data_IF_887750776294
#
_entry.id   IF_887750776294
#
_cell.length_a   1.000
_cell.length_b   1.000
_cell.length_c   1.000
_cell.angle_alpha   90.00
_cell.angle_beta   90.00
_cell.angle_gamma   90.00
#
_symmetry.space_group_name_H-M   'P 1'
#
loop_
_entity.id
_entity.type
_entity.pdbx_description
1 polymer ?
#
# COMPACT_ATOMS: atom_id res chain seq x y z
N UNK A 1 31.76 -64.27 -54.94
CA UNK A 1 32.13 -63.48 -53.92
C UNK A 1 31.37 -62.32 -53.87
N UNK A 2 30.62 -62.08 -53.02
CA UNK A 2 29.27 -61.30 -53.22
C UNK A 2 29.94 -60.05 -52.00
N UNK A 3 30.32 -58.83 -52.56
CA UNK A 3 30.55 -57.63 -51.49
C UNK A 3 29.25 -57.15 -51.12
N UNK A 4 29.08 -57.48 -49.54
CA UNK A 4 28.69 -56.75 -48.49
C UNK A 4 29.05 -55.05 -48.29
N UNK A 5 28.16 -53.95 -48.52
CA UNK A 5 28.53 -52.69 -48.16
C UNK A 5 28.83 -52.22 -47.00
N UNK A 6 29.74 -51.57 -46.37
CA UNK A 6 29.67 -51.34 -44.95
C UNK A 6 28.47 -50.34 -44.37
N UNK A 7 28.28 -50.69 -43.13
CA UNK A 7 26.83 -49.30 -42.71
C UNK A 7 27.45 -48.18 -42.40
N UNK A 8 26.59 -46.82 -42.95
CA UNK A 8 27.39 -45.73 -42.90
C UNK A 8 26.84 -45.37 -41.53
N UNK A 9 28.50 -44.54 -41.13
CA UNK A 9 28.13 -43.85 -39.32
C UNK A 9 27.35 -43.04 -39.96
N UNK A 10 26.50 -42.93 -38.59
CA UNK A 10 25.66 -41.89 -38.38
C UNK A 10 26.05 -40.91 -37.63
N UNK A 11 26.69 -39.81 -37.99
CA UNK A 11 26.53 -38.29 -37.79
C UNK A 11 26.02 -37.44 -36.69
N UNK A 12 25.72 -38.16 -35.39
CA UNK A 12 25.11 -37.33 -34.79
C UNK A 12 25.16 -35.57 -34.91
N UNK A 13 24.34 -35.02 -35.25
CA UNK A 13 23.83 -33.29 -35.18
C UNK A 13 23.89 -33.16 -34.16
N UNK A 14 25.19 -32.31 -33.41
CA UNK A 14 24.86 -31.89 -32.71
C UNK A 14 23.90 -30.59 -32.06
N UNK A 15 22.83 -31.47 -31.62
CA UNK A 15 21.41 -30.04 -30.86
C UNK A 15 21.61 -29.05 -30.19
N UNK A 16 21.39 -28.27 -31.48
CA UNK A 16 22.15 -26.73 -31.06
C UNK A 16 21.22 -26.65 -29.69
N UNK A 17 21.37 -26.58 -28.30
CA UNK A 17 21.11 -25.96 -27.25
C UNK A 17 21.04 -24.88 -27.10
N UNK A 18 19.38 -23.98 -27.27
CA UNK A 18 19.48 -22.38 -27.14
C UNK A 18 20.73 -21.97 -26.13
N UNK A 19 21.13 -20.88 -26.78
CA UNK A 19 22.25 -20.10 -25.68
C UNK A 19 21.59 -19.21 -24.86
N UNK A 20 20.08 -18.94 -24.94
CA UNK A 20 19.77 -18.02 -24.53
C UNK A 20 18.06 -18.53 -24.46
N UNK A 21 17.14 -18.12 -23.40
CA UNK A 21 15.93 -18.09 -23.11
C UNK A 21 15.12 -16.79 -23.21
N UNK A 22 14.22 -16.66 -24.51
CA UNK A 22 13.67 -15.17 -24.40
C UNK A 22 12.18 -15.45 -23.42
N UNK A 23 12.33 -14.56 -22.38
CA UNK A 23 11.29 -14.42 -21.37
C UNK A 23 10.03 -13.49 -21.60
N UNK A 24 8.90 -13.14 -21.16
CA UNK A 24 8.05 -11.98 -21.26
C UNK A 24 7.61 -11.76 -19.87
N UNK A 25 7.83 -10.72 -18.96
CA UNK A 25 6.68 -10.67 -18.16
C UNK A 25 5.63 -9.64 -18.51
N UNK A 26 4.36 -10.41 -17.39
CA UNK A 26 3.00 -9.35 -17.66
C UNK A 26 2.63 -8.93 -16.40
N UNK A 27 2.95 -7.44 -16.40
CA UNK A 27 2.53 -6.59 -15.15
C UNK A 27 1.61 -6.40 -14.80
N UNK A 28 0.27 -6.62 -13.89
CA UNK A 28 -0.37 -5.89 -13.63
C UNK A 28 -0.65 -4.87 -12.72
N UNK A 29 -0.99 -3.59 -12.86
CA UNK A 29 -0.84 -2.53 -12.05
C UNK A 29 -2.53 -2.02 -11.80
N UNK A 30 -2.74 -1.73 -10.58
CA UNK A 30 -3.70 -0.78 -10.23
C UNK A 30 -3.78 0.44 -10.29
N UNK A 31 -4.51 1.10 -10.58
CA UNK A 31 -4.45 2.09 -10.85
C UNK A 31 -5.78 3.28 -9.61
N UNK A 32 -5.56 4.22 -8.89
CA UNK A 32 -6.45 4.70 -7.86
C UNK A 32 -7.36 5.25 -8.66
N UNK A 33 -8.65 5.22 -8.11
CA UNK A 33 -10.10 5.42 -8.08
C UNK A 33 -10.12 7.21 -8.42
N UNK A 34 -9.88 7.55 -7.21
CA UNK A 34 -9.81 9.31 -7.21
C UNK A 34 -8.24 9.58 -7.05
N UNK A 35 -7.85 10.71 -8.60
CA UNK A 35 -6.92 10.93 -8.89
C UNK A 35 -7.19 12.54 -8.69
N UNK A 36 -6.17 13.33 -7.39
CA UNK A 36 -6.23 14.82 -7.49
C UNK A 36 -6.02 15.38 -9.00
N UNK A 37 -6.01 16.64 -8.94
CA UNK A 37 -5.35 17.54 -10.07
C UNK A 37 -3.92 17.58 -10.45
N UNK A 38 -3.32 17.52 -9.31
CA UNK A 38 -1.42 17.50 -9.31
C UNK A 38 -1.31 16.24 -9.82
N UNK A 39 -1.91 15.25 -8.71
CA UNK A 39 -1.85 14.01 -9.20
C UNK A 39 -1.94 13.02 -10.70
N UNK A 40 -2.67 13.55 -11.18
CA UNK A 40 -2.91 13.74 -12.68
C UNK A 40 -1.87 14.52 -13.46
N UNK A 41 -1.45 15.45 -13.35
CA UNK A 41 -0.33 16.21 -13.79
C UNK A 41 0.80 15.36 -13.95
N UNK A 42 0.77 14.84 -12.60
CA UNK A 42 2.25 13.63 -11.94
C UNK A 42 2.28 12.88 -13.11
N UNK A 43 1.16 12.21 -13.39
CA UNK A 43 0.66 11.01 -14.22
C UNK A 43 1.05 11.12 -15.39
N UNK A 44 0.62 12.43 -16.31
CA UNK A 44 0.98 12.79 -17.48
C UNK A 44 2.45 12.86 -17.67
N UNK A 45 2.81 13.82 -16.59
CA UNK A 45 4.69 13.78 -16.43
C UNK A 45 5.46 12.41 -17.06
N UNK A 46 4.67 11.48 -15.92
CA UNK A 46 5.36 9.89 -15.62
C UNK A 46 5.13 9.39 -17.09
N UNK A 47 4.27 9.63 -17.89
CA UNK A 47 3.95 8.54 -19.33
C UNK A 47 4.87 9.46 -19.75
N UNK A 48 5.08 10.62 -19.97
CA UNK A 48 5.78 11.18 -21.25
C UNK A 48 7.38 10.83 -20.79
N UNK A 49 7.70 11.09 -19.35
CA UNK A 49 9.40 10.64 -18.82
C UNK A 49 9.23 9.33 -19.48
N UNK A 50 8.51 8.26 -19.79
CA UNK A 50 8.65 6.92 -20.15
C UNK A 50 9.22 6.81 -21.67
N UNK A 51 8.60 7.57 -22.47
CA UNK A 51 9.07 7.57 -23.62
C UNK A 51 10.91 8.60 -24.00
N UNK A 52 11.36 8.96 -22.97
CA UNK A 52 12.58 9.71 -22.61
C UNK A 52 13.30 8.70 -22.20
N UNK A 53 12.98 7.47 -21.72
CA UNK A 53 13.58 6.48 -21.36
C UNK A 53 13.46 6.55 -19.57
N UNK A 54 12.81 7.38 -18.66
CA UNK A 54 12.45 6.97 -17.32
C UNK A 54 11.35 6.53 -17.13
N UNK A 55 11.69 4.91 -17.11
CA UNK A 55 10.89 3.91 -17.21
C UNK A 55 10.71 3.03 -16.02
N UNK A 56 9.65 2.21 -15.69
CA UNK A 56 10.04 1.21 -14.36
C UNK A 56 11.23 0.10 -15.22
N UNK A 57 11.95 -0.34 -14.32
CA UNK A 57 12.82 -1.46 -14.55
C UNK A 57 12.56 -2.55 -13.78
N UNK A 58 12.56 -3.63 -14.90
CA UNK A 58 12.28 -5.13 -14.01
C UNK A 58 13.54 -5.72 -14.29
N UNK A 59 13.91 -6.55 -13.63
CA UNK A 59 15.33 -7.84 -13.27
C UNK A 59 14.68 -8.88 -12.48
N UNK A 60 14.99 -10.11 -13.03
CA UNK A 60 14.54 -11.08 -12.50
C UNK A 60 16.15 -11.94 -12.30
N UNK A 61 15.26 -12.60 -11.08
CA UNK A 61 16.58 -13.36 -10.50
C UNK A 61 16.21 -14.55 -10.12
N UNK A 62 17.40 -15.00 -10.16
CA UNK A 62 17.30 -16.77 -10.07
C UNK A 62 17.65 -17.73 -8.98
N UNK A 63 16.77 -18.30 -8.81
CA UNK A 63 17.17 -19.58 -7.91
C UNK A 63 18.16 -20.13 -7.22
N UNK A 64 19.04 -20.21 -8.26
CA UNK A 64 20.71 -20.64 -8.62
C UNK A 64 21.46 -19.61 -7.98
N UNK A 65 22.51 -19.64 -7.72
CA UNK A 65 23.81 -18.72 -7.87
C UNK A 65 24.67 -19.22 -8.98
N UNK A 66 24.94 -18.16 -9.26
CA UNK A 66 26.58 -17.83 -10.26
C UNK A 66 27.42 -18.23 -9.64
N UNK A 67 28.24 -19.34 -9.89
CA UNK A 67 29.58 -20.27 -9.24
C UNK A 67 30.84 -18.74 -9.69
N UNK A 68 30.72 -17.60 -10.06
CA UNK A 68 31.86 -17.08 -10.49
C UNK A 68 31.72 -15.53 -9.60
N UNK A 69 30.65 -15.40 -9.66
CA UNK A 69 30.04 -13.98 -8.61
C UNK A 69 29.99 -14.39 -7.59
N UNK A 70 29.49 -15.23 -6.96
CA UNK A 70 28.85 -16.20 -5.73
C UNK A 70 27.59 -15.95 -5.07
N UNK A 71 27.16 -14.84 -5.98
CA UNK A 71 25.68 -14.20 -5.39
C UNK A 71 24.70 -15.16 -6.42
N UNK A 72 23.24 -14.43 -6.56
CA UNK A 72 22.30 -15.27 -7.78
C UNK A 72 22.00 -14.62 -9.31
N UNK A 73 22.40 -15.62 -9.62
CA UNK A 73 22.00 -15.44 -11.37
C UNK A 73 20.89 -14.52 -11.51
N UNK A 74 21.25 -13.07 -12.44
CA UNK A 74 20.65 -12.44 -12.45
C UNK A 74 20.09 -11.47 -13.93
N UNK A 75 19.29 -11.63 -14.36
CA UNK A 75 18.82 -11.17 -15.89
C UNK A 75 19.58 -9.61 -16.36
N UNK A 76 19.68 -9.09 -17.24
CA UNK A 76 19.43 -7.41 -17.41
C UNK A 76 18.33 -7.24 -17.02
N UNK A 77 18.67 -5.85 -16.81
CA UNK A 77 17.27 -4.76 -16.73
C UNK A 77 16.49 -4.54 -17.55
N UNK A 78 15.33 -5.03 -17.55
CA UNK A 78 14.10 -5.09 -19.08
C UNK A 78 13.39 -3.53 -18.69
N UNK A 79 12.78 -2.63 -19.37
CA UNK A 79 11.89 -1.79 -19.20
C UNK A 79 10.86 -2.53 -19.10
N UNK A 80 9.37 -1.77 -18.80
CA UNK A 80 8.27 -2.01 -18.93
C UNK A 80 7.63 -1.02 -19.77
N UNK A 81 7.34 -1.16 -21.03
CA UNK A 81 6.24 -1.22 -22.05
C UNK A 81 5.35 -0.94 -21.87
N UNK A 82 4.31 -0.12 -22.48
CA UNK A 82 3.25 0.26 -23.03
C UNK A 82 2.71 1.37 -21.95
N UNK A 83 3.83 2.37 -21.29
CA UNK A 83 2.87 2.59 -20.00
C UNK A 83 2.38 4.40 -20.96
N UNK A 84 3.13 4.81 -21.85
CA UNK A 84 2.72 6.19 -22.13
C UNK A 84 1.74 5.99 -23.18
N UNK A 85 1.61 4.69 -23.94
CA UNK A 85 0.71 4.60 -24.99
C UNK A 85 -0.89 4.20 -24.34
N UNK A 86 -0.41 3.95 -23.05
CA UNK A 86 -2.24 3.77 -22.25
C UNK A 86 -2.44 4.74 -20.91
N UNK A 87 -1.35 6.17 -20.93
CA UNK A 87 -2.11 6.99 -20.26
C UNK A 87 -3.72 7.38 -19.92
N UNK A 88 -3.95 7.57 -21.12
CA UNK A 88 -5.82 7.90 -21.28
C UNK A 88 -6.57 6.83 -20.73
N UNK A 89 -6.70 4.99 -20.66
CA UNK A 89 -7.06 4.18 -20.49
C UNK A 89 -7.66 4.09 -18.90
N UNK A 90 -8.62 4.41 -19.30
CA UNK A 90 -10.03 5.09 -17.57
C UNK A 90 -10.13 3.23 -16.96
N UNK A 91 -9.40 2.40 -17.13
CA UNK A 91 -9.42 1.12 -16.02
C UNK A 91 -8.63 1.15 -14.99
N UNK A 92 -9.34 0.64 -13.72
CA UNK A 92 -8.57 -0.06 -12.69
C UNK A 92 -7.82 -0.49 -12.35
N UNK A 93 -7.50 -2.00 -13.33
CA UNK A 93 -6.31 -2.96 -13.49
C UNK A 93 -5.86 -2.73 -14.79
N UNK A 94 -4.27 -2.01 -15.32
CA UNK A 94 -3.59 -1.90 -16.14
C UNK A 94 -2.48 -2.95 -16.69
N UNK A 95 -2.47 -3.05 -17.45
CA UNK A 95 -1.81 -4.77 -17.82
C UNK A 95 -0.29 -3.68 -18.37
N UNK A 96 0.69 -4.46 -18.04
CA UNK A 96 2.59 -3.59 -18.79
C UNK A 96 3.64 -4.85 -18.93
N UNK A 97 3.97 -4.94 -19.93
CA UNK A 97 4.69 -5.61 -20.41
C UNK A 97 6.51 -5.55 -20.88
N UNK A 98 7.37 -6.77 -20.11
CA UNK A 98 8.41 -6.53 -20.24
C UNK A 98 9.04 -7.54 -20.63
N UNK A 99 10.27 -7.29 -21.56
CA UNK A 99 10.71 -8.69 -22.35
C UNK A 99 12.21 -8.86 -21.72
N UNK A 100 12.73 -9.98 -21.69
CA UNK A 100 13.83 -10.64 -21.47
C UNK A 100 14.88 -11.60 -22.24
N UNK A 101 15.48 -11.48 -22.24
CA UNK A 101 16.70 -12.32 -23.00
C UNK A 101 17.68 -12.96 -21.66
N UNK A 102 17.23 -14.25 -21.07
CA UNK A 102 18.61 -14.33 -20.19
C UNK A 102 19.37 -15.71 -20.73
N UNK A 103 20.47 -15.95 -19.86
CA UNK A 103 21.78 -17.32 -20.62
C UNK A 103 20.47 -18.86 -20.49
N UNK A 104 20.42 -19.74 -21.25
CA UNK A 104 19.62 -20.77 -20.58
C UNK A 104 20.03 -21.66 -19.46
N UNK A 105 21.19 -21.41 -18.99
CA UNK A 105 21.59 -21.65 -17.70
C UNK A 105 21.32 -20.99 -16.60
N UNK A 106 20.36 -20.15 -16.85
CA UNK A 106 19.85 -19.26 -15.72
C UNK A 106 18.91 -19.89 -14.71
N UNK A 107 18.48 -21.31 -15.37
CA UNK A 107 17.77 -21.83 -14.04
C UNK A 107 15.87 -21.34 -14.17
N UNK A 108 15.78 -21.49 -12.53
CA UNK A 108 14.39 -21.01 -12.69
C UNK A 108 14.04 -19.63 -11.96
N UNK A 109 13.52 -18.66 -12.54
CA UNK A 109 13.02 -17.27 -12.01
C UNK A 109 12.36 -17.40 -10.30
N UNK A 110 13.16 -17.02 -9.50
CA UNK A 110 12.54 -16.65 -8.19
C UNK A 110 12.36 -15.77 -7.22
N UNK A 111 12.83 -14.82 -8.06
CA UNK A 111 12.69 -13.22 -7.28
C UNK A 111 12.50 -12.44 -8.63
N UNK A 112 11.72 -11.29 -8.80
CA UNK A 112 11.95 -10.53 -9.27
C UNK A 112 11.73 -8.99 -8.82
N UNK A 113 12.88 -7.64 -9.59
CA UNK A 113 12.83 -6.82 -8.43
C UNK A 113 12.83 -5.58 -9.56
N UNK A 114 12.14 -4.64 -8.82
CA UNK A 114 11.78 -3.54 -9.77
C UNK A 114 11.64 -2.37 -9.20
N UNK A 115 12.36 -1.57 -10.38
CA UNK A 115 13.00 -0.17 -10.21
C UNK A 115 12.06 0.92 -10.53
N UNK A 116 11.27 1.95 -9.99
CA UNK A 116 10.07 3.09 -10.31
C UNK A 116 11.19 4.30 -10.62
N UNK A 117 11.51 4.50 -11.79
CA UNK A 117 11.98 6.25 -12.12
C UNK A 117 10.85 6.84 -12.75
N UNK A 118 9.33 6.55 -12.18
CA UNK A 118 8.36 7.50 -12.12
C UNK A 118 8.68 8.29 -11.17
N UNK A 119 8.43 9.47 -11.48
CA UNK A 119 7.90 10.45 -9.95
C UNK A 119 6.87 10.07 -9.35
N UNK A 120 5.94 8.94 -9.41
CA UNK A 120 5.13 8.70 -8.33
C UNK A 120 5.25 7.31 -8.04
N UNK A 121 4.67 6.72 -6.83
CA UNK A 121 4.53 5.36 -6.47
C UNK A 121 3.49 4.79 -7.48
N UNK A 122 3.05 3.69 -7.44
CA UNK A 122 2.28 2.53 -8.42
C UNK A 122 1.76 1.58 -7.49
N UNK A 123 0.71 0.79 -7.19
CA UNK A 123 0.21 -0.35 -6.85
C UNK A 123 0.14 -1.30 -7.98
N UNK A 124 1.76 -2.77 -7.71
CA UNK A 124 1.59 -3.26 -8.23
C UNK A 124 0.88 -4.86 -7.91
N UNK A 125 -0.20 -4.97 -8.15
CA UNK A 125 -1.04 -5.89 -8.02
C UNK A 125 -0.78 -7.71 -8.29
N UNK A 126 -0.01 -7.83 -9.60
CA UNK A 126 0.79 -9.13 -9.48
C UNK A 126 1.90 -8.79 -10.70
N UNK A 127 2.78 -9.96 -10.99
CA UNK A 127 3.61 -10.24 -12.10
C UNK A 127 3.40 -11.64 -12.70
N UNK A 128 3.36 -11.87 -14.03
CA UNK A 128 3.38 -13.16 -14.43
C UNK A 128 4.70 -13.11 -15.41
N UNK A 129 5.65 -14.26 -15.48
CA UNK A 129 6.45 -14.07 -16.64
C UNK A 129 6.68 -15.86 -16.93
N UNK A 130 6.57 -15.88 -18.54
CA UNK A 130 6.42 -16.95 -19.47
C UNK A 130 7.71 -16.62 -20.00
N UNK A 131 8.11 -18.20 -20.59
CA UNK A 131 9.19 -18.36 -21.89
C UNK A 131 10.23 -19.55 -21.08
N UNK A 132 9.87 -19.68 -19.48
CA UNK A 132 11.10 -20.31 -19.23
C UNK A 132 10.42 -22.08 -19.06
N UNK A 133 11.60 -22.86 -20.03
CA UNK A 133 11.33 -24.90 -19.80
C UNK A 133 10.69 -25.01 -18.42
N UNK A 134 10.67 -24.32 -17.22
CA UNK A 134 10.34 -24.84 -15.73
C UNK A 134 8.54 -24.35 -15.62
N UNK A 135 8.28 -23.38 -16.89
CA UNK A 135 6.60 -23.14 -16.79
C UNK A 135 6.69 -22.04 -16.44
N UNK A 136 5.40 -20.92 -16.12
CA UNK A 136 5.41 -19.57 -16.13
C UNK A 136 5.75 -19.40 -14.44
N UNK A 137 6.34 -18.28 -13.98
CA UNK A 137 6.41 -17.84 -12.59
C UNK A 137 5.29 -16.85 -12.82
N UNK A 138 4.97 -16.93 -11.17
CA UNK A 138 3.90 -16.22 -10.61
C UNK A 138 4.55 -15.24 -9.27
N UNK A 139 4.30 -14.13 -9.85
CA UNK A 139 4.28 -13.17 -8.54
C UNK A 139 3.36 -12.61 -7.86
N UNK A 140 2.77 -12.57 -6.55
CA UNK A 140 1.56 -12.26 -6.09
C UNK A 140 2.18 -11.09 -5.09
N UNK A 141 1.88 -9.15 -5.85
CA UNK A 141 2.82 -8.54 -5.47
C UNK A 141 2.13 -7.68 -4.32
N UNK A 142 0.85 -7.30 -4.67
CA UNK A 142 -0.14 -6.56 -3.91
C UNK A 142 0.65 -5.34 -2.77
N UNK A 143 1.11 -4.41 -3.51
CA UNK A 143 2.11 -3.00 -2.71
C UNK A 143 2.41 -2.28 -3.54
N UNK A 144 2.68 -1.41 -3.05
CA UNK A 144 3.42 -0.19 -3.43
C UNK A 144 4.77 0.07 -3.57
N UNK A 145 5.28 0.61 -4.85
CA UNK A 145 6.48 0.71 -5.34
C UNK A 145 6.68 1.99 -4.83
N UNK A 146 8.07 2.29 -4.49
CA UNK A 146 8.40 4.01 -4.02
C UNK A 146 9.17 4.24 -5.42
N UNK A 147 8.72 5.72 -5.62
CA UNK A 147 10.15 6.54 -6.75
C UNK A 147 11.43 6.18 -6.14
N UNK A 148 12.15 6.04 -7.27
CA UNK A 148 13.37 6.34 -6.79
C UNK A 148 14.02 7.31 -5.96
N UNK A 149 13.27 8.25 -6.30
CA UNK A 149 13.72 9.69 -5.37
C UNK A 149 13.59 9.30 -3.85
N UNK A 150 12.75 8.58 -3.91
CA UNK A 150 11.82 8.23 -2.27
C UNK A 150 12.67 7.21 -1.69
N UNK A 151 12.82 6.08 -1.96
CA UNK A 151 13.49 5.13 -1.98
C UNK A 151 14.24 4.73 -2.91
N UNK A 152 15.81 4.48 -3.39
CA UNK A 152 16.78 4.43 -4.01
C UNK A 152 17.20 2.93 -4.26
N UNK A 153 16.43 1.85 -3.53
CA UNK A 153 16.70 0.79 -3.28
C UNK A 153 15.15 -0.43 -4.09
N UNK A 154 15.62 -1.34 -5.25
CA UNK A 154 14.57 -1.87 -5.85
C UNK A 154 14.00 -2.54 -4.90
N UNK A 155 12.48 -2.22 -5.39
CA UNK A 155 11.38 -3.33 -4.59
C UNK A 155 11.39 -4.77 -4.89
N UNK A 156 11.69 -5.90 -4.04
CA UNK A 156 11.81 -7.13 -4.71
C UNK A 156 10.38 -7.88 -4.17
N UNK A 157 10.04 -8.92 -4.76
CA UNK A 157 9.00 -9.60 -5.80
C UNK A 157 9.32 -11.15 -5.07
N UNK A 158 8.68 -11.97 -4.53
CA UNK A 158 8.93 -13.28 -4.41
C UNK A 158 8.27 -14.18 -5.21
N UNK A 159 8.16 -15.54 -6.28
CA UNK A 159 7.46 -16.30 -6.61
C UNK A 159 6.84 -16.58 -5.36
N UNK A 160 5.16 -17.17 -6.12
CA UNK A 160 4.19 -17.82 -5.03
C UNK A 160 4.99 -19.37 -4.29
N UNK A 161 5.61 -19.79 -4.52
CA UNK A 161 6.38 -21.15 -3.89
C UNK A 161 6.99 -20.81 -2.83
N UNK A 162 5.74 -21.67 -1.67
CA UNK A 162 6.93 -21.54 -0.39
C UNK A 162 7.53 -22.45 0.13
N UNK A 163 8.41 -21.38 1.00
CA UNK A 163 9.76 -22.10 1.37
C UNK A 163 10.21 -21.66 2.71
N UNK A 164 10.48 -23.17 3.16
CA UNK A 164 10.97 -23.18 4.63
C UNK A 164 12.20 -22.09 4.80
N UNK A 165 12.82 -21.66 5.47
CA UNK A 165 14.25 -21.01 6.07
C UNK A 165 15.08 -22.12 5.13
N UNK A 166 15.40 -22.95 5.99
CA UNK A 166 15.95 -24.14 5.61
C UNK A 166 16.28 -24.40 3.92
N UNK A 167 14.92 -24.69 3.62
CA UNK A 167 14.86 -24.40 2.18
C UNK A 167 14.82 -23.92 0.85
N UNK A 168 14.84 -22.31 1.62
CA UNK A 168 15.30 -21.27 0.60
C UNK A 168 16.26 -21.63 -0.53
N UNK A 169 16.05 -21.57 -1.88
CA UNK A 169 17.23 -21.70 -2.73
C UNK A 169 18.11 -20.75 -2.38
N UNK A 170 19.46 -21.30 -2.95
CA UNK A 170 20.76 -20.25 -2.54
C UNK A 170 20.28 -19.08 -3.37
N UNK A 171 20.04 -18.85 -3.97
CA UNK A 171 20.30 -17.29 -4.97
C UNK A 171 19.24 -16.70 -4.23
N UNK A 172 17.64 -17.05 -3.54
CA UNK A 172 17.19 -16.12 -3.27
C UNK A 172 17.78 -16.36 -1.34
N UNK A 173 18.48 -16.51 -0.76
CA UNK A 173 18.94 -16.59 0.84
C UNK A 173 19.08 -15.08 1.03
N UNK A 174 20.21 -14.51 0.61
CA UNK A 174 20.42 -13.52 0.88
C UNK A 174 19.69 -12.20 0.61
N UNK A 175 18.81 -12.09 -0.30
CA UNK A 175 17.08 -11.42 -0.54
C UNK A 175 16.21 -11.30 0.76
N UNK A 176 15.88 -12.75 0.62
CA UNK A 176 14.92 -13.30 1.70
C UNK A 176 15.52 -12.36 3.48
N UNK A 177 16.76 -12.71 3.57
CA UNK A 177 17.61 -11.96 4.73
C UNK A 177 17.32 -10.36 4.57
N UNK A 178 17.75 -9.71 3.35
CA UNK A 178 17.80 -8.50 3.57
C UNK A 178 16.18 -8.13 3.37
N UNK A 179 15.61 -8.54 2.71
CA UNK A 179 14.13 -7.56 2.63
C UNK A 179 13.59 -8.06 4.36
N UNK A 180 13.93 -8.84 5.31
CA UNK A 180 13.28 -9.16 6.66
C UNK A 180 14.02 -8.47 7.34
N UNK A 181 15.09 -7.88 7.06
CA UNK A 181 15.73 -6.35 7.66
C UNK A 181 15.15 -5.29 7.65
N UNK A 182 15.16 -5.02 5.82
CA UNK A 182 14.69 -3.45 5.95
C UNK A 182 12.85 -3.53 6.34
N UNK A 183 12.24 -4.73 6.92
CA UNK A 183 10.91 -4.43 6.94
C UNK A 183 11.20 -4.39 8.47
N UNK A 184 11.74 -5.10 8.79
CA UNK A 184 12.27 -4.40 10.95
C UNK A 184 12.61 -2.92 10.89
N UNK A 185 13.31 -2.60 9.78
CA UNK A 185 13.49 -0.77 9.90
C UNK A 185 15.12 -1.09 10.52
N UNK A 186 15.28 0.37 10.93
CA UNK A 186 16.30 0.61 11.99
C UNK A 186 16.26 0.52 13.21
N UNK A 187 14.70 0.90 13.93
CA UNK A 187 14.43 0.97 15.19
C UNK A 187 14.94 2.12 15.59
N UNK A 188 14.81 3.43 14.49
CA UNK A 188 15.39 4.41 15.03
C UNK A 188 14.18 5.43 13.92
N UNK A 189 14.55 6.80 13.99
CA UNK A 189 13.89 7.94 13.16
C UNK A 189 12.19 7.93 13.28
N UNK A 190 11.78 8.69 12.66
CA UNK A 190 9.98 9.22 12.50
C UNK A 190 9.86 7.76 11.09
N UNK A 191 8.74 7.72 11.37
CA UNK A 191 8.26 6.81 10.30
C UNK A 191 7.73 7.75 9.29
N UNK A 192 7.99 7.59 7.82
CA UNK A 192 7.00 8.38 6.61
C UNK A 192 5.86 7.29 6.32
N UNK A 193 4.96 8.13 5.29
CA UNK A 193 3.80 7.42 5.11
C UNK A 193 4.01 6.56 3.87
N UNK A 194 5.49 6.37 3.42
CA UNK A 194 6.11 5.74 2.60
C UNK A 194 7.08 4.55 2.92
N UNK A 195 7.10 4.35 3.90
CA UNK A 195 8.04 3.39 4.79
C UNK A 195 7.34 2.03 4.96
N UNK A 196 8.01 1.22 5.09
CA UNK A 196 6.69 -0.45 5.22
C UNK A 196 7.71 -1.03 6.35
N UNK A 197 8.12 -0.34 7.38
CA UNK A 197 8.74 -0.89 8.52
C UNK A 197 8.08 -1.42 9.51
N UNK A 198 8.07 -2.54 10.19
CA UNK A 198 7.14 -2.93 11.24
C UNK A 198 8.01 -3.18 12.47
N UNK A 199 7.56 -2.39 13.36
CA UNK A 199 8.02 -2.32 14.51
C UNK A 199 6.86 -1.89 15.69
N UNK A 200 7.42 -2.22 17.16
CA UNK A 200 6.71 -2.48 18.15
C UNK A 200 7.00 -1.17 19.06
N UNK A 201 5.67 -0.87 19.37
CA UNK A 201 5.80 0.25 20.92
C UNK A 201 4.54 0.37 21.45
N UNK A 202 4.65 1.29 23.01
CA UNK A 202 3.85 1.07 23.58
C UNK A 202 2.87 2.40 23.36
N UNK A 203 1.39 2.27 24.12
CA UNK A 203 0.20 3.15 24.00
C UNK A 203 0.36 4.30 24.71
N UNK A 204 1.86 5.13 24.16
CA UNK A 204 2.06 6.82 24.97
C UNK A 204 1.83 7.78 23.84
N UNK A 205 0.86 7.22 23.16
CA UNK A 205 0.42 8.74 22.25
C UNK A 205 -1.23 8.97 22.15
N UNK A 206 -1.53 8.45 23.51
CA UNK A 206 -3.53 8.61 23.34
C UNK A 206 -3.59 10.08 23.99
N UNK A 207 -2.22 10.06 24.77
CA UNK A 207 -2.57 11.99 25.65
C UNK A 207 -2.41 12.78 25.10
N UNK A 208 -2.49 14.25 25.22
CA UNK A 208 -1.87 15.41 24.75
C UNK A 208 -1.69 16.08 25.81
N UNK A 209 -0.69 15.77 26.98
CA UNK A 209 -0.08 16.87 27.55
C UNK A 209 0.15 18.29 27.79
N UNK A 210 0.30 18.47 26.38
CA UNK A 210 0.62 19.56 26.33
C UNK A 210 -0.80 20.85 26.00
N UNK A 211 -1.70 19.92 25.91
CA UNK A 211 -2.89 20.99 25.93
C UNK A 211 -3.34 20.84 27.36
N UNK A 212 -2.79 20.23 28.49
CA UNK A 212 -2.72 20.80 29.71
C UNK A 212 -3.50 19.41 30.04
N UNK A 213 -3.64 19.27 31.93
CA UNK A 213 -3.75 18.08 32.73
C UNK A 213 -4.90 17.51 32.29
N UNK A 214 -5.91 17.68 32.03
CA UNK A 214 -7.67 17.09 31.30
C UNK A 214 -7.00 16.37 30.42
N UNK A 215 -6.21 16.62 29.24
CA UNK A 215 -5.63 15.47 28.00
C UNK A 215 -4.36 14.79 28.62
N UNK A 216 -4.05 14.26 29.75
CA UNK A 216 -2.41 13.37 30.28
C UNK A 216 -3.60 12.03 30.41
N UNK A 217 -2.39 10.56 30.09
CA UNK A 217 -3.20 9.77 29.91
C UNK A 217 -2.07 8.95 30.15
N UNK A 218 -2.66 7.42 30.85
CA UNK A 218 -0.89 7.04 30.99
C UNK A 218 -0.45 5.87 29.93
N UNK A 219 0.33 5.73 30.02
CA UNK A 219 1.14 4.74 29.15
C UNK A 219 0.43 3.64 29.19
N UNK A 220 0.20 2.91 28.41
CA UNK A 220 -0.26 1.24 28.24
C UNK A 220 0.70 0.34 27.46
N UNK A 221 1.07 -0.47 28.23
CA UNK A 221 2.12 -1.76 27.88
C UNK A 221 3.16 -1.21 28.57
N UNK A 222 3.52 -2.47 29.58
CA UNK A 222 5.23 -1.88 30.78
C UNK A 222 4.61 -2.63 31.86
N UNK A 223 5.31 -2.70 32.90
CA UNK A 223 4.76 -3.44 33.97
C UNK A 223 4.03 -3.26 34.35
N UNK A 224 3.76 -2.22 34.41
CA UNK A 224 2.33 -0.90 35.68
C UNK A 224 1.01 -1.47 34.91
N UNK A 225 0.87 -1.44 33.93
CA UNK A 225 -0.56 -1.11 32.96
C UNK A 225 0.06 -2.31 31.48
N UNK A 226 -0.11 -3.37 32.25
CA UNK A 226 0.27 -4.59 31.03
C UNK A 226 -0.92 -4.19 29.74
N UNK A 227 -0.25 -4.46 28.99
CA UNK A 227 -0.61 -4.17 27.48
C UNK A 227 -0.58 -4.57 25.87
N UNK A 228 -1.22 -5.01 24.73
CA UNK A 228 -0.45 -5.38 23.56
C UNK A 228 0.21 -4.21 22.98
N UNK A 229 1.50 -4.24 23.00
CA UNK A 229 2.11 -3.45 21.67
C UNK A 229 1.19 -2.98 20.37
N UNK A 230 1.55 -1.67 19.83
CA UNK A 230 1.18 -0.84 18.66
C UNK A 230 2.57 -0.93 17.74
N UNK A 231 1.93 -0.42 16.59
CA UNK A 231 3.47 0.37 15.65
C UNK A 231 3.56 1.08 15.74
N UNK A 232 4.89 1.19 15.51
CA UNK A 232 6.05 2.12 15.97
C UNK A 232 5.71 3.36 15.36
N UNK A 233 5.61 4.61 15.51
CA UNK A 233 5.57 5.95 14.79
C UNK A 233 6.59 6.58 15.12
N UNK A 234 7.04 6.79 16.00
CA UNK A 234 8.52 7.44 16.56
C UNK A 234 8.36 8.74 16.04
N UNK A 235 6.91 9.65 16.34
CA UNK A 235 7.04 11.13 16.64
C UNK A 235 7.70 11.64 17.60
N UNK A 236 7.96 12.48 17.39
CA UNK A 236 9.38 13.39 18.90
C UNK A 236 7.74 13.42 20.03
N UNK A 237 8.63 13.26 21.18
CA UNK A 237 7.99 13.56 22.50
C UNK A 237 6.85 14.53 22.63
N UNK A 238 6.25 14.89 23.56
CA UNK A 238 5.29 16.25 23.54
C UNK A 238 6.37 16.94 24.18
N UNK A 239 6.40 18.57 24.31
CA UNK A 239 6.75 19.18 25.30
C UNK A 239 6.69 19.16 26.35
N UNK A 240 5.75 19.14 27.22
CA UNK A 240 5.21 18.83 28.59
C UNK A 240 6.38 17.41 29.42
N UNK A 241 5.38 16.16 28.06
CA UNK A 241 6.13 14.87 28.97
C UNK A 241 6.94 14.14 28.02
N UNK A 242 8.02 13.78 28.20
CA UNK A 242 9.09 12.82 27.02
C UNK A 242 8.69 11.64 27.26
N UNK A 243 8.03 10.95 28.09
CA UNK A 243 6.97 9.53 27.98
C UNK A 243 6.59 9.27 26.79
N UNK A 244 5.64 10.80 26.70
CA UNK A 244 4.26 10.72 26.01
C UNK A 244 4.92 10.93 24.16
N UNK A 245 4.08 10.65 23.10
CA UNK A 245 4.68 10.51 22.13
C UNK A 245 3.68 11.06 21.62
N UNK A 246 4.16 13.00 20.44
CA UNK A 246 3.32 13.84 20.18
C UNK A 246 2.43 13.18 19.53
N UNK A 247 1.13 13.93 19.09
CA UNK A 247 -0.32 13.53 18.72
C UNK A 247 -0.39 14.13 16.96
N UNK A 248 -1.34 13.43 16.30
CA UNK A 248 -1.70 13.43 14.89
C UNK A 248 -2.86 13.67 14.96
N UNK A 249 -3.15 14.89 14.33
CA UNK A 249 -4.61 15.97 14.58
C UNK A 249 -5.02 15.41 12.89
N UNK A 250 -6.51 14.95 13.34
CA UNK A 250 -7.23 14.72 12.06
C UNK A 250 -7.55 15.96 11.40
N UNK A 251 -7.23 15.68 10.18
CA UNK A 251 -7.02 15.23 9.32
C UNK A 251 -5.84 13.71 8.93
N UNK A 252 -4.79 14.43 9.40
CA UNK A 252 -3.56 13.54 9.49
C UNK A 252 -3.52 12.61 9.15
N UNK A 253 -3.17 11.30 8.72
CA UNK A 253 -3.10 9.92 8.86
C UNK A 253 -2.18 9.67 9.54
N UNK A 254 -2.36 8.94 10.83
CA UNK A 254 -1.64 8.23 11.58
C UNK A 254 -0.58 7.14 10.80
N UNK A 255 0.69 7.06 10.60
CA UNK A 255 1.74 6.54 10.68
C UNK A 255 1.11 4.74 10.21
N UNK A 256 1.10 4.17 9.43
CA UNK A 256 1.15 2.56 9.44
C UNK A 256 1.97 2.34 8.26
N UNK A 257 2.22 1.19 8.15
CA UNK A 257 3.91 0.47 6.97
C UNK A 257 2.32 0.31 5.84
N UNK A 258 3.33 0.90 4.65
CA UNK A 258 2.44 2.04 3.45
C UNK A 258 1.57 0.72 2.75
N UNK A 259 1.46 -0.85 3.19
CA UNK A 259 0.64 -2.04 2.39
C UNK A 259 -0.06 -2.03 3.53
N UNK A 260 -0.05 -1.66 4.23
CA UNK A 260 -1.11 -1.62 5.65
C UNK A 260 -2.57 -0.64 5.23
N UNK A 261 -2.03 0.32 4.63
CA UNK A 261 -2.84 1.46 4.48
C UNK A 261 -3.92 0.80 4.02
N UNK A 262 -5.13 1.72 4.78
CA UNK A 262 -6.04 1.36 3.80
C UNK A 262 -6.46 1.50 2.32
N UNK A 263 -7.13 0.77 1.54
CA UNK A 263 -8.28 1.01 -0.16
C UNK A 263 -7.97 2.67 0.75
N UNK A 264 -8.52 3.85 -0.69
CA UNK A 264 -9.63 4.69 -0.82
C UNK A 264 -10.83 4.11 -0.75
N UNK A 265 -11.75 3.30 -0.69
CA UNK A 265 -12.86 3.12 -0.38
C UNK A 265 -13.45 2.97 0.86
N UNK A 266 -12.09 2.36 2.02
CA UNK A 266 -12.60 1.79 3.23
C UNK A 266 -12.38 3.03 3.95
N UNK A 267 -10.84 3.65 3.51
CA UNK A 267 -10.80 4.93 4.14
C UNK A 267 -11.81 5.95 4.29
N UNK A 268 -12.80 5.90 3.00
CA UNK A 268 -13.59 7.02 2.98
C UNK A 268 -15.12 6.59 4.17
N UNK A 269 -14.90 5.30 3.96
CA UNK A 269 -16.03 4.51 5.04
C UNK A 269 -15.68 5.23 6.35
N UNK A 270 -14.35 4.81 6.91
CA UNK A 270 -13.84 4.95 8.27
C UNK A 270 -13.90 6.90 8.35
N UNK A 271 -13.81 7.60 7.74
CA UNK A 271 -13.36 9.01 7.51
C UNK A 271 -15.34 9.43 7.88
N UNK A 272 -16.20 8.79 7.23
CA UNK A 272 -17.65 9.19 7.56
C UNK A 272 -17.80 8.65 8.80
N UNK A 273 -17.45 7.27 9.36
CA UNK A 273 -17.61 6.69 10.58
C UNK A 273 -16.89 7.71 11.75
N UNK A 274 -15.55 8.19 11.49
CA UNK A 274 -15.08 9.68 12.39
C UNK A 274 -15.80 11.01 12.50
N UNK A 275 -16.03 11.23 11.45
CA UNK A 275 -17.27 12.34 11.54
C UNK A 275 -17.99 12.42 12.40
N UNK A 276 -19.01 11.19 12.10
CA UNK A 276 -20.32 10.78 12.79
C UNK A 276 -19.86 10.57 14.09
N UNK A 277 -18.90 10.08 14.69
CA UNK A 277 -18.24 9.89 16.06
C UNK A 277 -18.07 11.59 16.54
N UNK A 278 -17.15 12.17 15.99
CA UNK A 278 -17.11 13.82 16.21
C UNK A 278 -18.51 14.24 16.47
N UNK A 279 -19.84 14.07 15.83
CA UNK A 279 -21.15 14.65 16.18
C UNK A 279 -21.65 14.13 16.85
N UNK A 280 -21.07 13.12 17.71
CA UNK A 280 -21.48 12.40 19.13
C UNK A 280 -21.50 13.62 20.00
N UNK A 281 -20.15 14.09 19.79
CA UNK A 281 -19.36 15.36 20.90
C UNK A 281 -20.38 16.72 21.30
N UNK A 282 -21.10 16.62 19.72
CA UNK A 282 -21.77 17.58 19.58
C UNK A 282 -23.50 17.27 20.16
N UNK A 283 -24.02 16.41 21.03
CA UNK A 283 -24.67 15.58 20.77
C UNK A 283 -25.92 17.08 21.81
N UNK A 284 -25.62 18.03 22.84
CA UNK A 284 -26.38 18.66 23.32
C UNK A 284 -26.84 19.71 22.18
N UNK A 285 -25.72 19.97 21.28
CA UNK A 285 -26.54 21.14 19.99
C UNK A 285 -27.31 20.51 18.87
N UNK A 286 -26.94 19.16 19.10
CA UNK A 286 -27.91 18.26 18.25
C UNK A 286 -29.23 18.48 18.77
N UNK A 287 -29.24 17.40 20.32
CA UNK A 287 -30.61 17.41 20.52
C UNK A 287 -31.35 19.07 20.72
N UNK A 288 -30.45 20.27 20.87
CA UNK A 288 -31.22 21.58 21.01
C UNK A 288 -31.94 21.81 19.62
N UNK A 289 -31.30 21.01 18.43
CA UNK A 289 -31.83 21.25 16.58
C UNK A 289 -32.96 20.74 16.71
N UNK A 290 -33.65 19.44 17.62
CA UNK A 290 -34.64 18.48 17.76
C UNK A 290 -35.51 19.23 18.73
N UNK A 291 -35.06 19.28 19.30
CA UNK A 291 -35.89 20.04 20.85
C UNK A 291 -35.51 21.93 21.57
N UNK A 292 -36.43 22.66 20.66
CA UNK A 292 -35.62 24.22 20.97
C UNK A 292 -35.34 24.47 22.61
N UNK A 293 -36.14 23.87 23.49
CA UNK A 293 -36.48 24.13 24.67
C UNK A 293 -36.05 22.95 25.92
N UNK A 294 -35.42 22.25 25.62
CA UNK A 294 -34.37 20.80 26.35
C UNK A 294 -33.69 21.10 25.66
N UNK A 295 -32.49 20.65 26.76
CA UNK A 295 -31.19 20.41 26.51
C UNK A 295 -30.98 18.60 26.42
N UNK A 296 -32.03 17.61 26.62
CA UNK A 296 -31.93 16.27 26.85
C UNK A 296 -33.13 16.09 25.77
N UNK A 297 -33.35 14.35 25.64
CA UNK A 297 -34.05 14.30 24.28
C UNK A 297 -35.39 14.40 25.37
N UNK A 298 -36.49 14.86 24.80
CA UNK A 298 -37.56 14.95 25.85
C UNK A 298 -38.69 13.76 25.82
N UNK A 299 -38.43 12.61 24.86
CA UNK A 299 -38.49 11.46 24.54
C UNK A 299 -37.96 10.60 23.65
N UNK A 300 -38.80 9.59 23.64
CA UNK A 300 -37.99 8.41 22.64
C UNK A 300 -37.99 8.76 20.97
N UNK A 301 -39.63 9.71 21.02
CA UNK A 301 -39.43 10.17 19.67
C UNK A 301 -38.51 11.30 19.32
N UNK A 302 -38.04 11.74 20.05
CA UNK A 302 -36.86 12.73 19.16
C UNK A 302 -35.40 11.96 19.18
N UNK A 303 -35.63 10.88 19.59
CA UNK A 303 -34.38 10.12 19.57
C UNK A 303 -35.28 9.05 17.78
N UNK A 304 -36.08 8.85 17.47
CA UNK A 304 -36.41 8.05 16.60
C UNK A 304 -36.37 9.19 15.51
N UNK A 305 -36.34 10.30 15.38
CA UNK A 305 -36.12 11.42 14.23
C UNK A 305 -34.82 11.75 13.63
N UNK A 306 -33.81 10.92 14.35
CA UNK A 306 -32.10 10.78 14.40
C UNK A 306 -32.37 10.44 12.91
N UNK A 307 -32.87 9.13 12.98
CA UNK A 307 -33.18 8.24 11.93
C UNK A 307 -33.98 8.21 10.74
N UNK A 308 -35.27 9.21 11.14
CA UNK A 308 -36.64 8.86 10.23
C UNK A 308 -36.39 10.27 8.80
N UNK A 309 -36.38 11.74 10.29
CA UNK A 309 -36.49 13.01 9.70
C UNK A 309 -35.13 13.54 9.35
N UNK A 310 -34.07 13.19 10.15
CA UNK A 310 -32.87 13.82 10.38
C UNK A 310 -32.42 15.15 11.21
N UNK A 311 -31.25 15.25 11.23
CA UNK A 311 -30.92 16.37 12.15
C UNK A 311 -31.16 17.76 11.00
N UNK A 312 -31.43 19.22 11.65
CA UNK A 312 -31.43 20.22 10.73
C UNK A 312 -30.67 20.94 11.48
N UNK A 313 -29.25 21.19 10.61
CA UNK A 313 -27.90 21.69 11.28
C UNK A 313 -28.11 23.39 11.53
N UNK A 314 -28.20 23.89 12.58
CA UNK A 314 -28.40 25.17 13.03
C UNK A 314 -26.59 25.84 12.30
N UNK A 315 -26.93 27.00 12.10
CA UNK A 315 -25.86 27.93 11.34
C UNK A 315 -24.60 27.99 12.08
N UNK A 316 -24.79 28.06 13.80
CA UNK A 316 -23.35 27.59 14.68
C UNK A 316 -23.10 26.09 14.76
N UNK A 317 -23.37 25.38 14.58
CA UNK A 317 -23.24 24.06 14.37
C UNK A 317 -22.58 23.81 13.03
N UNK A 318 -23.02 24.28 11.80
CA UNK A 318 -22.59 24.87 10.64
C UNK A 318 -20.90 25.30 10.99
N UNK A 319 -20.92 26.49 11.40
CA UNK A 319 -19.50 26.95 11.71
C UNK A 319 -18.69 26.39 12.50
N UNK A 320 -18.83 25.66 13.71
CA UNK A 320 -17.75 24.81 14.32
C UNK A 320 -17.69 23.54 14.04
N UNK A 321 -18.51 23.02 13.01
CA UNK A 321 -18.28 22.08 12.38
C UNK A 321 -17.25 21.98 11.34
N UNK A 322 -17.77 23.08 10.56
CA UNK A 322 -16.94 23.09 9.19
C UNK A 322 -15.32 23.97 9.65
N UNK A 323 -15.45 24.65 10.22
CA UNK A 323 -14.06 25.13 11.44
C UNK A 323 -12.99 23.80 11.63
N UNK A 324 -13.66 23.34 12.08
CA UNK A 324 -13.22 22.31 12.78
C UNK A 324 -12.28 20.94 11.51
N UNK A 325 -13.21 20.78 10.30
CA UNK A 325 -13.35 19.36 10.01
C UNK A 325 -13.29 20.30 8.31
N UNK A 326 -12.20 20.17 7.37
CA UNK A 326 -11.99 20.43 6.25
C UNK A 326 -13.07 19.65 5.19
N UNK A 327 -13.65 17.99 5.68
CA UNK A 327 -13.85 17.82 4.47
C UNK A 327 -15.69 18.07 4.40
N UNK A 328 -16.19 18.44 5.70
CA UNK A 328 -17.52 18.68 5.42
C UNK A 328 -18.51 18.96 4.36
N UNK A 329 -17.46 20.07 3.68
CA UNK A 329 -17.70 20.92 2.26
C UNK A 329 -18.53 20.10 1.34
N UNK A 330 -18.24 18.58 1.13
CA UNK A 330 -19.42 17.60 0.17
C UNK A 330 -20.43 17.29 0.93
N UNK A 331 -21.06 17.29 2.09
CA UNK A 331 -22.41 17.10 2.70
C UNK A 331 -23.04 18.54 2.06
N UNK A 332 -22.45 19.66 1.46
CA UNK A 332 -23.33 20.67 1.51
C UNK A 332 -23.87 20.82 -0.30
N UNK A 333 -23.86 20.14 -1.18
CA UNK A 333 -24.37 19.84 -2.13
C UNK A 333 -25.78 19.09 -1.95
N UNK A 334 -25.61 18.43 -1.33
CA UNK A 334 -27.32 18.58 -1.14
C UNK A 334 -28.05 19.55 -0.19
N UNK A 335 -29.20 20.24 -1.26
CA UNK A 335 -29.49 21.48 -0.95
C UNK A 335 -30.17 22.00 0.42
N UNK A 336 -29.87 20.90 1.71
CA UNK A 336 -31.19 21.04 3.04
C UNK A 336 -30.37 21.48 4.37
N UNK A 337 -29.23 20.64 3.92
CA UNK A 337 -28.31 20.94 5.59
C UNK A 337 -28.66 19.98 6.54
N UNK A 338 -29.49 18.71 6.04
CA UNK A 338 -30.06 18.01 6.59
C UNK A 338 -29.10 16.55 6.88
N UNK A 339 -28.98 15.93 8.28
CA UNK A 339 -28.11 15.16 8.43
C UNK A 339 -29.12 14.25 9.43
N UNK A 340 -28.94 13.07 8.50
CA UNK A 340 -30.25 12.07 9.10
C UNK A 340 -28.86 10.27 9.25
N UNK A 341 -29.21 9.72 10.35
CA UNK A 341 -28.44 8.64 10.51
C UNK A 341 -29.37 7.36 9.88
N UNK A 342 -28.59 5.88 9.92
CA UNK A 342 -29.26 5.15 9.04
C UNK A 342 -30.06 4.65 9.90
N UNK A 343 -31.51 4.28 9.62
CA UNK A 343 -32.28 3.19 10.81
C UNK A 343 -31.59 1.85 11.20
N UNK A 344 -31.19 1.79 12.56
CA UNK A 344 -30.47 0.56 13.06
C UNK A 344 -31.71 -0.32 12.96
N UNK A 345 -31.05 -1.59 12.79
CA UNK A 345 -31.27 -3.36 12.02
C UNK A 345 -32.66 -3.43 12.93
N UNK A 346 -32.21 -2.94 14.55
CA UNK A 346 -33.00 -3.32 15.35
C UNK A 346 -34.09 -2.65 15.61
N UNK A 347 -34.33 -1.55 14.89
CA UNK A 347 -35.36 -1.04 14.87
C UNK A 347 -36.21 -0.55 13.22
N UNK A 348 -35.47 -1.60 12.35
CA UNK A 348 -36.59 -1.85 11.04
C UNK A 348 -36.96 -2.66 10.84
N UNK A 349 -38.09 -1.83 11.29
CA UNK A 349 -39.51 -2.67 10.39
C UNK A 349 -40.08 -3.44 9.24
#
# INVERSE_FOLDING_TARGET
VVLTPAPAERVARPEAHPQSVAARAVVTVRRKRKVEVKEQVAEQMDAYADRVGRSVLLELISTETDPRKGGPKKSRKSRLVGWFEKRDVKAELVVYTAGFTVDAAFGEPGAVTVLNRHQREFFIESILVEGFPSGPAHFTCNSWVQPTRVDPAPRVFFTNKPYLPSKTPPGLRELRRRELKELRGSGTGVRKTTHRAYDYDVYNDLGNPDKGAGFERPVLGGDKLPYPRRMRTARPSTVTDEGAESRVEYPEPIYVSRDEEFEEGKNEMLSEGAIKALLHNFMPLLVSSVSPDSRDFAGFHDVDNLFKEGLRLKQALHDQLFQKIPFVRKIQENSEGLLRYDTPDIIKS
#
